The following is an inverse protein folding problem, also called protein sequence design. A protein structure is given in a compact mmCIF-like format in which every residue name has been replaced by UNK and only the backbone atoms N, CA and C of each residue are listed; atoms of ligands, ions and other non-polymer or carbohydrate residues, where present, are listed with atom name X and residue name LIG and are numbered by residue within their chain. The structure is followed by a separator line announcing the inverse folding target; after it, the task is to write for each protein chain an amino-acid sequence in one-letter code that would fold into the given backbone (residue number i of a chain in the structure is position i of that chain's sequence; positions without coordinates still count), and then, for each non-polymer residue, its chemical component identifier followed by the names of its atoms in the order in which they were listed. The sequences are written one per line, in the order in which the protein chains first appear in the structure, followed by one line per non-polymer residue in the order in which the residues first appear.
data_IF_271279474492
#
_entry.id   IF_271279474492
#
_cell.length_a   1.000
_cell.length_b   1.000
_cell.length_c   1.000
_cell.angle_alpha   90.00
_cell.angle_beta   90.00
_cell.angle_gamma   90.00
#
_symmetry.space_group_name_H-M   'P 1'
#
loop_
_entity.id
_entity.type
_entity.pdbx_description
1 polymer ?
#
# COMPACT_ATOMS: atom_id res chain seq x y z
N UNK A 1 10.71 7.61 -20.56
CA UNK A 1 11.75 7.50 -19.80
C UNK A 1 12.87 7.68 -19.49
N UNK A 2 13.69 7.70 -18.50
CA UNK A 2 14.68 8.02 -18.17
C UNK A 2 15.26 6.64 -17.78
N UNK A 3 16.56 6.00 -18.35
CA UNK A 3 16.94 5.30 -17.39
C UNK A 3 17.97 5.30 -16.69
N UNK A 4 17.41 4.94 -15.32
CA UNK A 4 18.48 5.11 -14.56
C UNK A 4 19.37 3.54 -14.55
N UNK A 5 20.52 4.51 -14.72
CA UNK A 5 22.10 3.21 -14.76
C UNK A 5 21.75 2.61 -12.94
N UNK A 6 21.83 1.40 -12.87
CA UNK A 6 22.09 0.40 -12.02
C UNK A 6 22.11 -1.00 -11.82
N UNK A 7 21.61 -1.54 -10.45
CA UNK A 7 20.94 -2.88 -10.26
C UNK A 7 19.68 -2.85 -9.52
N UNK A 8 19.27 -3.68 -9.27
CA UNK A 8 18.59 -3.46 -7.71
C UNK A 8 18.81 -4.03 -6.79
N UNK A 9 18.33 -3.25 -5.79
CA UNK A 9 19.01 -3.93 -4.57
C UNK A 9 18.82 -5.49 -4.27
N UNK A 10 17.81 -6.26 -4.37
CA UNK A 10 17.73 -7.46 -4.38
C UNK A 10 18.70 -8.30 -4.90
N UNK A 11 19.18 -8.10 -6.38
CA UNK A 11 20.32 -8.54 -7.17
C UNK A 11 21.96 -8.43 -6.40
N UNK A 12 22.10 -7.03 -5.97
CA UNK A 12 23.40 -6.97 -5.02
C UNK A 12 23.47 -7.32 -3.93
N UNK A 13 22.57 -7.70 -3.08
CA UNK A 13 22.34 -7.74 -1.89
C UNK A 13 23.24 -9.16 -1.56
N UNK A 14 22.98 -10.20 -2.21
CA UNK A 14 23.89 -11.36 -1.67
C UNK A 14 25.52 -11.12 -1.03
N UNK A 15 25.95 -10.39 -2.59
CA UNK A 15 26.80 -10.17 -2.51
C UNK A 15 28.05 -9.01 -2.22
N UNK A 16 26.73 -8.22 -1.01
CA UNK A 16 27.34 -7.01 -0.07
C UNK A 16 27.94 -7.17 0.69
N UNK A 17 29.35 -6.25 1.41
CA UNK A 17 29.56 -6.74 2.40
C UNK A 17 28.86 -6.25 3.73
N UNK A 18 29.01 -6.70 5.23
CA UNK A 18 28.55 -5.95 6.13
C UNK A 18 28.30 -4.46 6.57
N UNK A 19 29.21 -4.00 5.97
CA UNK A 19 29.26 -2.64 5.86
C UNK A 19 28.37 -1.68 5.10
N UNK A 20 28.51 -2.70 3.86
CA UNK A 20 27.66 -1.67 2.47
C UNK A 20 25.88 -2.40 2.85
N UNK A 21 25.76 -3.11 3.61
CA UNK A 21 24.48 -3.57 3.89
C UNK A 21 24.01 -2.41 4.94
N UNK A 22 24.63 -2.21 6.16
CA UNK A 22 24.36 -1.57 7.10
C UNK A 22 24.17 0.13 6.50
N UNK A 23 24.99 0.93 5.59
CA UNK A 23 25.04 2.09 5.37
C UNK A 23 23.42 1.53 4.57
N UNK A 24 22.97 1.01 3.48
CA UNK A 24 21.78 0.74 2.87
C UNK A 24 20.82 0.93 3.67
N UNK A 25 20.86 0.23 4.58
CA UNK A 25 19.38 -0.16 5.63
C UNK A 25 19.56 1.52 6.09
N UNK A 26 20.63 1.86 7.27
CA UNK A 26 20.58 3.38 7.22
C UNK A 26 19.84 4.35 6.16
N UNK A 27 20.60 4.49 5.14
CA UNK A 27 19.96 5.34 3.84
C UNK A 27 18.43 5.32 3.73
N UNK A 28 17.75 3.79 3.63
CA UNK A 28 16.38 3.54 3.64
C UNK A 28 15.62 3.99 4.86
N UNK A 29 16.16 4.10 6.25
CA UNK A 29 15.55 4.38 6.98
C UNK A 29 15.29 5.89 6.56
N UNK A 30 16.42 6.81 6.69
CA UNK A 30 16.37 7.83 6.21
C UNK A 30 15.13 7.95 5.38
N UNK A 31 14.93 7.78 3.96
CA UNK A 31 13.95 7.83 3.43
C UNK A 31 12.39 7.34 4.18
N UNK A 32 12.51 6.08 4.62
CA UNK A 32 11.11 5.94 5.12
C UNK A 32 10.75 6.68 6.24
N UNK A 33 11.82 7.27 6.56
CA UNK A 33 11.04 8.79 7.98
C UNK A 33 11.42 9.90 6.96
N UNK A 34 11.66 10.51 5.77
CA UNK A 34 11.59 11.50 5.24
C UNK A 34 9.52 11.36 4.42
N UNK A 35 9.29 9.64 4.48
CA UNK A 35 8.12 9.99 4.29
C UNK A 35 6.88 9.53 5.44
N UNK A 36 7.52 9.19 6.19
CA UNK A 36 6.78 9.61 7.39
C UNK A 36 6.53 10.98 8.13
N UNK A 37 7.27 11.84 7.43
CA UNK A 37 7.04 13.29 7.81
C UNK A 37 6.19 14.51 6.78
N UNK A 38 5.71 13.25 6.06
CA UNK A 38 4.55 13.93 4.64
C UNK A 38 3.67 13.94 5.22
N UNK A 39 2.57 15.26 5.54
CA UNK A 39 1.21 15.45 5.96
C UNK A 39 -0.06 15.55 4.81
N UNK A 40 -0.85 14.72 5.58
CA UNK A 40 -1.94 14.80 4.35
C UNK A 40 -3.39 14.61 5.07
N UNK A 41 -4.34 15.46 4.51
CA UNK A 41 -5.69 15.59 4.98
C UNK A 41 -6.56 14.08 5.22
N UNK A 42 -6.39 13.75 4.49
CA UNK A 42 -7.04 12.09 4.02
C UNK A 42 -6.49 10.98 3.49
N UNK A 43 -6.87 9.85 3.18
CA UNK A 43 -6.02 9.14 2.68
C UNK A 43 -6.52 8.44 1.46
N UNK A 44 -6.24 8.19 -0.02
CA UNK A 44 -6.61 8.25 -0.98
C UNK A 44 -5.33 8.23 -2.29
N UNK A 45 -5.43 8.50 -3.28
CA UNK A 45 -4.13 8.23 -4.54
C UNK A 45 -4.23 10.00 -4.45
N UNK A 46 -2.89 10.26 -4.90
CA UNK A 46 -2.44 11.64 -5.09
C UNK A 46 -2.92 11.56 -6.95
N UNK A 47 -3.91 13.03 -6.96
CA UNK A 47 -4.13 13.59 -8.33
C UNK A 47 -3.28 14.78 -8.54
N UNK A 48 -3.10 15.31 -9.62
CA UNK A 48 -2.42 16.33 -10.30
C UNK A 48 -3.57 17.58 -10.09
N UNK A 49 -3.26 18.70 -9.56
CA UNK A 49 -4.06 19.90 -9.30
C UNK A 49 -3.59 21.02 -9.68
N UNK A 50 -4.04 22.23 -10.41
CA UNK A 50 -3.71 23.29 -10.80
C UNK A 50 -2.64 24.08 -9.65
N UNK A 51 -2.86 23.64 -8.61
CA UNK A 51 -2.00 23.87 -7.55
C UNK A 51 -1.26 23.21 -7.15
N UNK A 52 -1.53 22.02 -7.22
CA UNK A 52 -0.27 20.85 -6.77
C UNK A 52 -0.86 19.69 -6.74
N UNK A 53 -0.94 19.53 -5.49
CA UNK A 53 -1.19 17.86 -5.17
C UNK A 53 -2.36 17.25 -4.78
N UNK A 54 -3.91 16.95 -5.03
CA UNK A 54 -4.99 16.70 -4.28
C UNK A 54 -4.84 14.98 -3.87
N UNK A 55 -5.68 15.09 -3.12
CA UNK A 55 -5.90 13.30 -2.34
C UNK A 55 -7.42 13.34 -3.35
N UNK A 56 -7.33 12.14 -3.87
CA UNK A 56 -8.60 11.89 -4.37
C UNK A 56 -9.14 10.28 -3.73
N UNK A 57 -9.73 9.48 -4.34
CA UNK A 57 -10.44 8.48 -4.05
C UNK A 57 -8.69 7.36 -4.91
N UNK A 58 -9.08 6.62 -4.11
CA UNK A 58 -7.48 5.36 -3.87
C UNK A 58 -7.93 4.63 -5.23
N UNK A 59 -7.12 4.83 -6.30
CA UNK A 59 -6.82 4.29 -7.51
C UNK A 59 -6.13 2.78 -7.02
N UNK A 60 -6.88 1.67 -7.25
CA UNK A 60 -7.15 0.42 -7.13
C UNK A 60 -5.33 0.28 -7.45
N UNK A 61 -4.72 -0.63 -6.34
CA UNK A 61 -3.20 -0.89 -5.98
C UNK A 61 -3.19 -1.79 -7.20
N UNK A 62 -1.76 -1.72 -7.86
CA UNK A 62 -1.53 -2.39 -8.98
C UNK A 62 -0.94 -4.13 -8.67
N UNK A 63 -1.56 -4.57 -8.06
CA UNK A 63 -1.69 -6.42 -7.72
C UNK A 63 -3.09 -6.67 -8.64
N UNK A 64 -2.88 -7.70 -9.38
CA UNK A 64 -4.09 -8.80 -9.33
C UNK A 64 -4.92 -8.40 -8.76
N UNK A 65 -4.78 -8.64 -7.29
CA UNK A 65 -5.90 -8.59 -6.06
C UNK A 65 -7.21 -6.89 -6.04
N UNK A 66 -6.06 -5.97 -6.29
CA UNK A 66 -6.42 -4.71 -6.59
C UNK A 66 -7.05 -4.27 -7.76
N UNK A 67 -7.24 -4.41 -8.63
CA UNK A 67 -7.80 -3.82 -10.09
C UNK A 67 -9.22 -3.80 -10.18
N UNK A 68 -9.84 -4.32 -9.05
CA UNK A 68 -10.62 -4.07 -8.46
C UNK A 68 -11.80 -2.69 -8.39
N UNK A 69 -12.28 -2.08 -9.93
CA UNK A 69 -12.40 -1.37 -10.07
C UNK A 69 -14.12 -1.00 -10.46
N UNK A 70 -14.85 -0.46 -9.87
CA UNK A 70 -15.99 -0.66 -9.74
C UNK A 70 -16.75 0.31 -9.13
N UNK A 71 -17.39 1.45 -9.98
CA UNK A 71 -18.10 2.81 -9.30
C UNK A 71 -18.92 2.71 -8.18
N UNK A 72 -19.47 1.78 -8.03
CA UNK A 72 -20.52 1.69 -6.73
C UNK A 72 -19.27 1.32 -5.60
N UNK A 73 -18.00 0.90 -5.84
CA UNK A 73 -17.09 0.35 -4.23
C UNK A 73 -16.75 1.64 -3.63
N UNK A 74 -16.84 1.84 -2.60
CA UNK A 74 -16.08 2.94 -1.50
C UNK A 74 -14.79 2.78 -1.56
N UNK A 75 -14.14 4.03 -2.46
CA UNK A 75 -12.83 4.23 -2.78
C UNK A 75 -12.56 5.71 -2.29
N UNK A 76 -13.00 6.08 -1.58
CA UNK A 76 -12.74 7.50 -0.37
C UNK A 76 -12.52 9.00 -1.78
N UNK A 77 -12.14 9.63 -1.05
CA UNK A 77 -10.95 9.68 -0.55
C UNK A 77 -11.58 9.71 1.36
N UNK A 78 -10.49 9.28 2.09
CA UNK A 78 -11.25 8.92 3.78
C UNK A 78 -10.70 9.77 4.74
N UNK A 79 -11.64 10.46 5.43
CA UNK A 79 -10.99 11.88 6.62
C UNK A 79 -10.26 11.22 7.60
N UNK A 80 -10.24 9.90 7.63
CA UNK A 80 -10.40 8.95 8.83
C UNK A 80 -9.70 7.72 8.95
N UNK A 81 -8.87 7.20 9.52
CA UNK A 81 -8.41 5.70 9.67
C UNK A 81 -10.03 4.80 9.51
N UNK A 82 -10.94 5.28 10.44
CA UNK A 82 -11.72 4.31 10.57
C UNK A 82 -12.70 4.42 9.02
N UNK A 83 -12.86 5.30 8.45
CA UNK A 83 -13.16 5.37 7.15
C UNK A 83 -12.88 4.56 6.22
N UNK A 84 -11.34 4.69 6.42
CA UNK A 84 -10.36 3.98 5.18
C UNK A 84 -10.64 2.65 5.75
N UNK A 85 -10.47 2.05 7.25
CA UNK A 85 -10.68 0.91 7.03
C UNK A 85 -11.87 -0.12 7.08
N UNK A 86 -13.01 1.11 6.97
CA UNK A 86 -14.51 0.29 6.71
C UNK A 86 -14.76 0.32 5.30
N UNK A 87 -14.20 1.71 4.22
CA UNK A 87 -14.33 1.78 3.04
C UNK A 87 -13.24 0.06 2.67
N UNK A 88 -11.95 -0.22 2.90
CA UNK A 88 -11.07 -1.20 2.65
C UNK A 88 -12.35 -2.15 2.64
N UNK A 89 -12.99 -2.51 3.94
CA UNK A 89 -13.77 -3.81 4.25
C UNK A 89 -14.81 -4.19 3.23
N UNK A 90 -15.53 -3.14 3.23
CA UNK A 90 -16.50 -2.73 2.23
C UNK A 90 -16.57 -3.03 0.49
N UNK A 91 -14.81 -2.52 -0.17
CA UNK A 91 -15.05 -2.96 -1.14
C UNK A 91 -14.45 -4.41 -1.43
N UNK A 92 -13.99 -5.35 -0.39
CA UNK A 92 -13.55 -6.44 -0.23
C UNK A 92 -14.48 -7.33 -0.24
N UNK A 93 -15.80 -6.90 0.52
CA UNK A 93 -17.45 -7.84 0.66
C UNK A 93 -17.87 -7.81 -0.64
N UNK A 94 -17.68 -6.83 -1.30
CA UNK A 94 -18.68 -6.21 -2.40
C UNK A 94 -17.78 -7.06 -3.76
N UNK A 95 -17.10 -6.75 -3.96
CA UNK A 95 -15.97 -7.43 -4.82
C UNK A 95 -16.46 -9.25 -4.73
N UNK A 96 -15.73 -9.70 -3.49
CA UNK A 96 -16.30 -10.95 -3.61
C UNK A 96 -17.46 -11.47 -3.69
N UNK A 97 -18.51 -10.67 -3.20
CA UNK A 97 -19.95 -11.31 -3.67
C UNK A 97 -19.96 -11.36 -5.19
N UNK A 98 -19.60 -10.51 -5.99
CA UNK A 98 -19.88 -10.40 -7.29
C UNK A 98 -19.12 -11.23 -8.31
N UNK A 99 -17.90 -11.54 -7.28
CA UNK A 99 -16.14 -12.58 -8.23
C UNK A 99 -16.53 -13.70 -7.29
N UNK A 100 -16.82 -14.64 -7.09
CA UNK A 100 -16.19 -15.70 -5.96
C UNK A 100 -15.06 -16.38 -6.36
N UNK A 101 -14.87 -16.59 -7.77
CA UNK A 101 -14.17 -16.99 -8.58
C UNK A 101 -12.40 -16.83 -8.38
N UNK A 102 -12.69 -15.24 -8.21
CA UNK A 102 -11.43 -14.43 -7.78
C UNK A 102 -10.60 -15.23 -6.23
N UNK A 103 -11.30 -15.30 -5.46
CA UNK A 103 -11.27 -15.70 -3.90
C UNK A 103 -10.43 -17.61 -4.16
N UNK A 104 -11.57 -18.38 -5.04
CA UNK A 104 -11.04 -19.54 -5.70
C UNK A 104 -9.30 -19.59 -5.94
N UNK A 105 -9.17 -19.03 -6.69
CA UNK A 105 -8.37 -18.89 -7.77
C UNK A 105 -7.09 -17.97 -6.84
N UNK A 106 -7.39 -17.44 -5.92
CA UNK A 106 -6.17 -16.63 -5.16
C UNK A 106 -5.51 -18.05 -4.47
N UNK A 107 -6.64 -18.62 -3.45
CA UNK A 107 -5.92 -20.10 -2.93
C UNK A 107 -5.98 -20.92 -2.83
N UNK A 108 -6.10 -21.36 -4.19
CA UNK A 108 -5.57 -22.82 -4.90
C UNK A 108 -6.70 -23.55 -4.26
N UNK A 109 -8.07 -23.45 -3.39
CA UNK A 109 -9.03 -24.32 -3.02
C UNK A 109 -9.88 -24.40 -4.30
N UNK A 110 -10.27 -25.40 -3.80
CA UNK A 110 -11.92 -25.98 -4.86
C UNK A 110 -12.71 -25.04 -4.63
N UNK A 111 -13.80 -25.12 -5.30
CA UNK A 111 -15.22 -23.95 -5.60
C UNK A 111 -15.61 -24.06 -4.18
N UNK A 112 -15.60 -23.71 -3.35
CA UNK A 112 -16.33 -23.85 -2.16
C UNK A 112 -17.12 -22.70 -1.58
N UNK A 113 -18.26 -22.55 -1.67
CA UNK A 113 -19.18 -21.79 -1.33
C UNK A 113 -19.05 -21.56 0.30
N UNK A 114 -18.75 -22.49 1.29
CA UNK A 114 -18.30 -22.18 2.68
C UNK A 114 -17.38 -21.07 2.66
N UNK A 115 -15.96 -21.31 1.55
CA UNK A 115 -15.06 -20.04 1.83
C UNK A 115 -15.34 -18.64 1.89
N UNK A 116 -16.37 -18.25 0.60
CA UNK A 116 -16.84 -17.34 0.34
C UNK A 116 -17.62 -16.24 1.71
N UNK A 117 -18.77 -17.98 2.15
CA UNK A 117 -19.26 -17.10 3.31
C UNK A 117 -18.77 -16.75 5.02
N UNK A 118 -17.64 -17.79 4.89
CA UNK A 118 -16.60 -17.86 5.91
C UNK A 118 -15.97 -16.61 6.00
N UNK A 119 -15.50 -15.92 4.46
CA UNK A 119 -14.67 -14.50 4.32
C UNK A 119 -15.82 -13.18 4.80
N UNK A 120 -16.58 -13.21 4.41
CA UNK A 120 -17.79 -12.35 4.47
C UNK A 120 -18.43 -12.42 5.97
N UNK A 121 -18.27 -13.12 6.56
CA UNK A 121 -18.54 -13.27 8.58
C UNK A 121 -17.21 -12.80 8.87
N UNK A 122 -16.10 -12.88 8.52
CA UNK A 122 -14.91 -12.29 9.00
C UNK A 122 -14.65 -11.19 8.64
N UNK A 123 -15.08 -10.53 7.85
CA UNK A 123 -15.10 -8.96 7.33
C UNK A 123 -16.02 -8.20 7.91
N UNK A 124 -17.20 -9.04 8.32
CA UNK A 124 -18.39 -8.44 9.07
C UNK A 124 -17.99 -7.97 10.48
N UNK A 125 -17.41 -9.57 11.14
CA UNK A 125 -16.73 -9.14 12.50
C UNK A 125 -15.96 -7.93 12.82
N UNK A 126 -15.28 -7.95 11.38
CA UNK A 126 -13.95 -6.99 11.86
C UNK A 126 -14.54 -5.92 11.50
N UNK A 127 -15.77 -5.79 10.87
CA UNK A 127 -16.38 -3.74 10.64
C UNK A 127 -16.96 -3.63 12.11
N UNK A 128 -17.50 -4.28 12.82
CA UNK A 128 -18.09 -4.05 13.87
C UNK A 128 -16.95 -3.79 15.15
N UNK A 129 -15.99 -4.52 15.00
CA UNK A 129 -15.13 -4.51 15.60
C UNK A 129 -14.57 -3.39 15.35
N UNK A 130 -14.10 -2.41 14.31
CA UNK A 130 -13.79 -1.05 13.93
C UNK A 130 -14.51 0.01 14.26
N UNK A 131 -15.72 -0.57 14.46
CA UNK A 131 -16.81 0.81 14.56
C UNK A 131 -17.21 0.68 16.31
N UNK A 132 -16.03 0.26 17.36
CA UNK A 132 -16.11 0.07 18.48
C UNK A 132 -14.95 0.31 19.28
N UNK A 133 -13.68 0.88 18.13
CA UNK A 133 -12.34 0.75 18.19
C UNK A 133 -12.06 2.50 18.43
N UNK A 134 -12.86 3.45 18.91
CA UNK A 134 -12.47 4.35 18.52
C UNK A 134 -11.04 4.74 19.50
N UNK A 135 -10.56 4.08 20.33
CA UNK A 135 -9.59 4.75 21.27
C UNK A 135 -8.38 3.99 20.38
N UNK A 136 -8.30 3.08 19.28
CA UNK A 136 -6.81 2.60 18.75
C UNK A 136 -6.87 3.68 17.20
N UNK A 137 -7.62 4.36 16.69
CA UNK A 137 -7.70 4.64 16.05
C UNK A 137 -7.72 6.00 16.20
N UNK A 138 -6.55 6.78 16.22
CA UNK A 138 -6.42 8.46 16.49
C UNK A 138 -6.64 9.39 15.70
N UNK A 139 -8.25 8.97 14.81
CA UNK A 139 -8.84 9.79 14.45
C UNK A 139 -8.64 10.56 12.98
N UNK A 140 -8.62 11.25 12.90
CA UNK A 140 -8.33 12.47 11.70
C UNK A 140 -6.64 12.26 11.36
N UNK A 141 -6.26 12.91 10.66
CA UNK A 141 -4.76 12.76 10.26
C UNK A 141 -3.99 14.03 11.28
N UNK A 142 -2.98 13.41 11.05
CA UNK A 142 -2.03 13.58 9.31
C UNK A 142 -1.42 11.99 9.39
N UNK A 143 -2.21 11.82 7.63
CA UNK A 143 -1.89 10.80 7.44
C UNK A 143 -0.09 10.94 6.51
N UNK A 144 -0.01 9.91 5.73
CA UNK A 144 1.29 9.93 5.31
C UNK A 144 1.62 9.21 4.04
N UNK A 145 2.66 9.71 2.68
CA UNK A 145 2.63 8.94 1.71
C UNK A 145 3.03 7.60 2.11
N UNK A 146 2.94 6.72 1.84
CA UNK A 146 2.85 5.30 1.46
C UNK A 146 3.58 4.97 0.08
N UNK A 147 4.64 4.24 -0.18
CA UNK A 147 5.22 3.35 -0.74
C UNK A 147 4.98 1.73 -0.66
N UNK A 148 3.48 1.69 -1.68
CA UNK A 148 3.08 -0.01 -1.08
C UNK A 148 3.83 -1.01 -1.39
N UNK A 149 4.80 -0.87 -2.19
CA UNK A 149 5.73 -1.83 -2.98
C UNK A 149 7.21 -2.09 -2.35
N UNK A 150 6.99 -1.30 -1.68
CA UNK A 150 8.75 -0.79 -0.99
C UNK A 150 9.47 -1.58 -0.53
N UNK A 151 10.00 -2.52 -1.48
CA UNK A 151 10.97 -3.81 -1.90
C UNK A 151 12.15 -3.70 -2.00
N UNK A 152 13.36 -4.61 -1.99
CA UNK A 152 14.76 -4.12 -2.22
C UNK A 152 14.47 -4.26 -3.98
N UNK A 153 13.53 -5.11 -4.90
CA UNK A 153 13.77 -5.18 -6.17
C UNK A 153 13.25 -3.82 -7.07
N UNK A 154 12.43 -2.89 -6.42
CA UNK A 154 11.81 -1.49 -6.33
C UNK A 154 13.30 -0.43 -5.76
N UNK A 155 14.55 -0.73 -5.30
CA UNK A 155 15.58 0.03 -4.92
C UNK A 155 17.03 -0.43 -5.66
N UNK A 156 17.21 1.01 -6.78
CA UNK A 156 18.35 1.13 -7.56
C UNK A 156 19.67 1.23 -7.04
N UNK A 157 20.68 0.33 -6.95
CA UNK A 157 21.91 0.78 -6.45
C UNK A 157 22.87 0.97 -7.38
N UNK A 158 23.89 1.91 -7.16
CA UNK A 158 25.06 1.88 -8.46
C UNK A 158 25.86 0.78 -8.38
N UNK A 159 26.12 -0.05 -9.98
CA UNK A 159 27.24 -1.30 -9.58
C UNK A 159 28.30 -1.16 -9.13
N UNK A 160 29.23 -0.32 -9.17
CA UNK A 160 30.43 -0.28 -8.66
C UNK A 160 30.83 -0.51 -7.13
N UNK A 161 29.76 0.69 -6.57
CA UNK A 161 29.50 0.55 -4.96
C UNK A 161 28.50 0.67 -4.57
N UNK A 162 27.86 -0.64 -4.31
CA UNK A 162 26.15 -0.96 -4.16
C UNK A 162 25.62 -0.91 -2.93
N UNK A 163 26.57 0.13 -1.75
CA UNK A 163 26.33 0.70 -0.33
C UNK A 163 25.47 2.55 -1.12
N UNK A 164 25.23 2.44 -2.67
CA UNK A 164 25.14 4.06 -2.92
C UNK A 164 23.73 3.59 -3.57
N UNK A 165 22.30 4.13 -2.97
CA UNK A 165 21.25 3.90 -3.46
C UNK A 165 21.01 5.14 -4.43
N UNK A 166 21.04 4.83 -5.60
CA UNK A 166 20.65 5.86 -6.77
C UNK A 166 18.90 6.58 -6.80
N UNK A 167 17.81 5.40 -7.00
CA UNK A 167 16.52 5.63 -7.00
C UNK A 167 15.73 4.35 -6.29
N UNK A 168 14.60 5.16 -5.49
CA UNK A 168 13.67 4.13 -5.39
C UNK A 168 12.56 4.41 -6.77
N UNK A 169 11.75 3.40 -7.19
CA UNK A 169 11.27 2.79 -8.30
C UNK A 169 9.84 2.20 -8.06
N UNK A 170 9.15 2.58 -8.65
CA UNK A 170 7.72 1.83 -9.19
C UNK A 170 6.47 2.42 -8.22
N UNK A 171 6.86 3.68 -8.16
CA UNK A 171 5.56 4.75 -7.13
C UNK A 171 3.99 4.46 -8.09
N UNK A 172 4.27 3.53 -8.33
CA UNK A 172 2.74 2.99 -9.12
C UNK A 172 1.83 2.62 -7.95
N UNK A 173 0.70 3.59 -7.99
CA UNK A 173 -0.36 3.19 -6.85
C UNK A 173 0.04 3.58 -5.47
N UNK A 174 1.45 4.49 -5.51
CA UNK A 174 1.76 5.36 -4.42
C UNK A 174 0.39 5.70 -3.61
N UNK A 175 -0.11 6.09 -2.75
CA UNK A 175 -1.09 6.33 -1.60
C UNK A 175 -0.71 7.15 -0.25
N UNK A 176 -1.91 8.09 0.28
CA UNK A 176 -1.55 8.90 1.72
C UNK A 176 -2.21 7.59 2.12
N UNK A 177 -1.64 7.45 3.76
CA UNK A 177 -2.07 6.05 4.55
C UNK A 177 -1.70 6.69 5.55
N UNK A 178 -2.58 5.68 6.33
CA UNK A 178 -2.44 5.54 8.88
C UNK A 178 -0.71 5.25 8.59
N UNK A 179 0.06 6.38 9.02
CA UNK A 179 1.62 6.03 9.29
C UNK A 179 1.80 4.96 10.36
N UNK A 180 1.17 4.08 10.86
CA UNK A 180 1.01 2.78 11.09
C UNK A 180 1.26 1.60 9.82
N UNK A 181 0.53 2.15 8.30
CA UNK A 181 0.66 1.30 7.62
C UNK A 181 1.88 1.20 6.33
N UNK A 182 2.97 1.92 6.77
CA UNK A 182 4.21 2.77 5.58
C UNK A 182 5.26 1.83 6.46
#
# INVERSE_FOLDING_TARGET
FEQIPGRTLERMWPNMSESQRETVVRTLAGYVNELLQTRFSSIGSLYASDDGTDVGPMIPICNPWCFRTDATLDSGPWATEKEYLLGCIEREVQWISGHPEDLYSTWSCDSNSDLVEQYKTLFKKLSTRIETMDYLLPGSGPFVLRHPDFNPSNIMVEEHDPSVITAVIDWECANTAPSWAV
#
